data_IF_672163251382
#
_entry.id   IF_672163251382
#
_cell.length_a   1.000
_cell.length_b   1.000
_cell.length_c   1.000
_cell.angle_alpha   90.00
_cell.angle_beta   90.00
_cell.angle_gamma   90.00
#
_symmetry.space_group_name_H-M   'P 1'
#
loop_
_entity.id
_entity.type
_entity.pdbx_description
1 polymer ?
#
# COMPACT_ATOMS: atom_id res chain seq x y z
N UNK A 1 -4.82 -33.85 -1.73
CA UNK A 1 -5.61 -33.12 -0.36
C UNK A 1 -5.98 -31.92 -0.89
N UNK A 2 -6.91 -31.62 -1.43
CA UNK A 2 -6.96 -30.12 -1.58
C UNK A 2 -7.90 -29.33 -0.23
N UNK A 3 -7.08 -28.83 0.68
CA UNK A 3 -7.22 -27.98 1.96
C UNK A 3 -8.56 -27.06 1.23
N UNK A 4 -9.81 -26.87 1.57
CA UNK A 4 -10.89 -25.75 0.82
C UNK A 4 -9.89 -24.32 2.00
N UNK A 5 -9.49 -23.05 0.69
CA UNK A 5 -9.01 -22.16 1.73
C UNK A 5 -9.96 -21.96 2.41
N UNK A 6 -9.12 -21.23 3.82
CA UNK A 6 -9.81 -20.56 4.78
C UNK A 6 -10.29 -19.43 4.55
N UNK A 7 -11.17 -19.01 5.14
CA UNK A 7 -11.55 -17.52 4.64
C UNK A 7 -10.70 -16.52 4.73
N UNK A 8 -9.73 -17.12 6.02
CA UNK A 8 -8.49 -16.23 6.18
C UNK A 8 -7.70 -16.13 5.05
N UNK A 9 -6.98 -17.12 4.62
CA UNK A 9 -6.26 -17.67 3.46
C UNK A 9 -7.00 -16.76 1.90
N UNK A 10 -7.98 -16.76 1.92
CA UNK A 10 -8.60 -15.94 0.74
C UNK A 10 -8.80 -14.33 0.89
N UNK A 11 -9.34 -14.13 2.24
CA UNK A 11 -8.97 -12.96 2.24
C UNK A 11 -7.62 -12.24 1.83
N UNK A 12 -6.43 -12.79 2.43
CA UNK A 12 -5.34 -12.32 2.28
C UNK A 12 -5.14 -12.36 0.78
N UNK A 13 -5.08 -13.19 -0.07
CA UNK A 13 -5.02 -13.26 -1.04
C UNK A 13 -5.96 -12.40 -1.95
N UNK A 14 -7.15 -11.54 -1.57
CA UNK A 14 -7.29 -10.76 -2.44
C UNK A 14 -6.80 -9.45 -2.24
N UNK A 15 -5.97 -9.18 -0.57
CA UNK A 15 -5.55 -8.06 -0.63
C UNK A 15 -4.21 -7.88 -1.61
N UNK A 16 -3.28 -9.28 -1.82
CA UNK A 16 -2.62 -9.61 -2.03
C UNK A 16 -2.20 -9.23 -3.86
N UNK A 17 -3.65 -9.51 -4.08
CA UNK A 17 -4.46 -9.22 -5.55
C UNK A 17 -4.81 -7.70 -5.74
N UNK A 18 -5.23 -6.90 -5.02
CA UNK A 18 -5.20 -5.38 -5.12
C UNK A 18 -4.00 -4.61 -4.73
N UNK A 19 -3.30 -5.28 -4.04
CA UNK A 19 -1.93 -4.61 -3.89
C UNK A 19 -0.57 -4.69 -5.18
N UNK A 20 -1.03 -5.99 -5.76
CA UNK A 20 -0.59 -6.05 -6.98
C UNK A 20 -1.06 -5.48 -8.24
N UNK A 21 -2.47 -4.73 -8.52
CA UNK A 21 -3.06 -4.15 -9.51
C UNK A 21 -2.73 -2.07 -9.12
N UNK A 22 -2.86 -2.27 -8.01
CA UNK A 22 -1.88 -1.14 -7.50
C UNK A 22 -0.92 -0.43 -8.03
N UNK A 23 0.52 -1.99 -7.38
CA UNK A 23 2.04 -1.60 -8.08
C UNK A 23 1.72 -1.58 -9.59
N UNK A 24 1.30 -2.40 -10.17
CA UNK A 24 1.11 -2.23 -12.02
C UNK A 24 0.64 -0.68 -12.51
N UNK A 25 -0.75 -0.30 -11.85
CA UNK A 25 -0.37 1.01 -12.37
C UNK A 25 0.37 2.03 -11.76
N UNK A 26 1.26 1.86 -10.41
CA UNK A 26 1.91 2.90 -10.55
C UNK A 26 3.32 2.77 -11.48
N UNK A 27 3.68 1.84 -11.70
CA UNK A 27 4.63 0.96 -13.00
C UNK A 27 4.38 2.17 -14.31
N UNK A 28 3.22 1.96 -14.33
CA UNK A 28 2.49 2.28 -15.62
C UNK A 28 2.70 3.59 -15.92
N UNK A 29 2.31 4.29 -15.00
CA UNK A 29 2.39 5.90 -15.26
C UNK A 29 4.00 6.60 -14.81
N UNK A 30 4.53 5.75 -13.89
CA UNK A 30 5.93 6.59 -13.18
C UNK A 30 7.06 5.68 -13.02
N UNK A 31 7.00 4.19 -13.79
CA UNK A 31 8.26 3.79 -13.56
C UNK A 31 8.76 2.19 -12.79
N UNK A 32 9.23 1.32 -12.66
CA UNK A 32 9.58 0.30 -11.76
C UNK A 32 10.15 0.98 -10.88
N UNK A 33 11.46 1.92 -10.67
CA UNK A 33 11.75 2.10 -9.17
C UNK A 33 11.48 3.24 -8.91
N UNK A 34 9.77 3.82 -9.14
CA UNK A 34 8.95 4.86 -8.56
C UNK A 34 8.21 3.68 -7.41
N UNK A 35 7.35 2.88 -8.28
CA UNK A 35 6.58 1.86 -7.74
C UNK A 35 6.94 1.45 -6.41
N UNK A 36 8.51 1.04 -6.80
CA UNK A 36 9.15 -0.18 -5.87
C UNK A 36 9.52 0.87 -4.70
N UNK A 37 10.06 1.96 -5.20
CA UNK A 37 10.33 3.43 -3.60
C UNK A 37 9.17 3.30 -2.93
N UNK A 38 7.95 3.34 -3.65
CA UNK A 38 6.96 3.67 -3.00
C UNK A 38 6.59 2.25 -1.70
N UNK A 39 6.16 1.52 -2.56
CA UNK A 39 6.18 0.13 -1.80
C UNK A 39 7.20 -0.22 -0.49
N UNK A 40 8.05 0.38 -0.40
CA UNK A 40 8.82 -0.09 0.88
C UNK A 40 9.44 1.36 1.48
N UNK A 41 8.70 2.52 1.19
CA UNK A 41 8.09 3.74 2.36
C UNK A 41 7.19 2.86 2.83
N UNK A 42 6.04 2.45 1.92
CA UNK A 42 5.14 1.56 2.92
C UNK A 42 5.17 0.68 3.87
N UNK A 43 6.03 -0.04 3.34
CA UNK A 43 6.25 -1.35 4.40
C UNK A 43 6.98 -0.40 5.63
N UNK A 44 7.86 0.32 5.72
CA UNK A 44 8.15 1.15 6.56
C UNK A 44 7.46 1.87 7.58
N UNK A 45 6.42 2.82 7.05
CA UNK A 45 5.27 3.22 7.83
C UNK A 45 4.71 2.36 8.32
N UNK A 46 4.36 1.16 8.29
CA UNK A 46 3.80 -0.10 9.47
C UNK A 46 4.65 -0.44 9.85
N UNK A 47 5.82 -0.98 9.70
CA UNK A 47 7.11 -1.11 10.58
C UNK A 47 7.23 -0.11 12.03
N UNK A 48 6.68 1.28 11.84
CA UNK A 48 6.89 2.60 12.49
C UNK A 48 5.71 2.42 13.18
N UNK A 49 4.70 1.91 12.94
CA UNK A 49 3.46 2.02 13.28
C UNK A 49 2.62 3.48 12.96
N UNK A 50 3.09 4.09 12.11
CA UNK A 50 2.40 5.15 11.55
C UNK A 50 1.51 5.25 10.34
N UNK A 51 0.32 6.07 10.59
CA UNK A 51 -0.78 6.27 9.54
C UNK A 51 -0.18 6.56 8.96
N UNK A 52 -0.78 5.96 7.15
CA UNK A 52 -0.52 6.65 5.87
C UNK A 52 -1.57 8.15 5.48
N UNK A 53 -2.69 7.71 6.37
CA UNK A 53 -3.70 9.02 6.40
C UNK A 53 -2.72 10.26 7.12
N UNK A 54 -2.57 10.02 8.02
CA UNK A 54 -1.72 11.10 8.62
C UNK A 54 -0.66 11.91 7.52
N UNK A 55 -0.56 11.86 6.45
CA UNK A 55 0.07 12.30 6.12
C UNK A 55 -0.61 13.27 5.06
N UNK A 56 -2.14 13.31 4.70
CA UNK A 56 -2.56 14.06 3.63
C UNK A 56 -3.07 15.33 4.73
N UNK A 57 -3.23 14.85 6.10
CA UNK A 57 -3.66 15.93 7.06
C UNK A 57 -2.36 17.47 7.08
N UNK A 58 -1.62 16.60 7.54
CA UNK A 58 -0.16 18.03 8.19
C UNK A 58 -0.28 18.79 6.81
N UNK A 59 -0.39 18.84 5.28
CA UNK A 59 0.02 19.99 4.42
C UNK A 59 -1.36 21.33 4.25
N UNK A 60 -2.34 20.48 5.27
CA UNK A 60 -3.66 21.51 4.64
C UNK A 60 -3.40 22.93 5.72
N UNK A 61 -2.96 22.18 7.01
CA UNK A 61 -3.08 23.44 8.04
C UNK A 61 -2.03 24.60 8.20
N UNK A 62 -0.78 24.23 7.65
CA UNK A 62 -0.16 25.44 6.96
C UNK A 62 -0.42 26.61 6.07
N UNK A 63 -1.70 26.29 5.69
CA UNK A 63 -1.80 27.32 4.60
C UNK A 63 -2.89 28.42 5.07
N UNK A 64 -3.61 28.45 6.53
CA UNK A 64 -4.12 29.25 7.45
C UNK A 64 -3.42 29.41 8.50
N UNK A 65 -2.14 30.53 8.74
CA UNK A 65 -1.43 30.96 9.31
C UNK A 65 -1.17 32.26 9.08
#
# INVERSE_FOLDING_TARGET
MTDPMTDEEASKDRFFKELGMIAERMIAAHGKDFAMGVLVLAARWIAEGKSFAEHRGASDDRAAS
#
